data_IF_187402485732
#
_entry.id   IF_187402485732
#
_cell.length_a   1.000
_cell.length_b   1.000
_cell.length_c   1.000
_cell.angle_alpha   90.00
_cell.angle_beta   90.00
_cell.angle_gamma   90.00
#
_symmetry.space_group_name_H-M   'P 1'
#
loop_
_entity.id
_entity.type
_entity.pdbx_description
1 polymer ?
#
# COMPACT_ATOMS: atom_id res chain seq x y z
N UNK A 1 -0.08 -14.56 -21.54
CA UNK A 1 -0.05 -14.86 -20.59
C UNK A 1 -0.95 -14.79 -19.26
N UNK A 2 0.07 -14.92 -18.14
CA UNK A 2 -0.72 -13.63 -17.20
C UNK A 2 -1.90 -12.82 -16.87
N UNK A 3 -1.28 -11.47 -18.14
CA UNK A 3 -2.32 -10.09 -18.89
C UNK A 3 -3.61 -11.13 -18.82
N UNK A 4 -3.52 -12.41 -20.13
CA UNK A 4 -4.55 -12.53 -20.30
C UNK A 4 -5.55 -13.66 -19.59
N UNK A 5 -5.01 -13.80 -18.21
CA UNK A 5 -5.40 -14.45 -17.05
C UNK A 5 -6.55 -13.85 -16.74
N UNK A 6 -5.83 -12.52 -16.00
CA UNK A 6 -6.23 -11.57 -15.27
C UNK A 6 -7.47 -11.04 -16.30
N UNK A 7 -7.18 -11.12 -17.41
CA UNK A 7 -8.17 -10.11 -18.07
C UNK A 7 -9.90 -11.05 -18.25
N UNK A 8 -9.14 -12.24 -17.90
CA UNK A 8 -10.65 -13.92 -18.25
C UNK A 8 -10.72 -14.05 -16.83
N UNK A 9 -10.17 -13.27 -15.80
CA UNK A 9 -10.39 -13.25 -14.34
C UNK A 9 -11.56 -12.21 -13.93
N UNK A 10 -11.08 -11.05 -14.36
CA UNK A 10 -11.98 -10.09 -14.38
C UNK A 10 -13.24 -10.04 -14.91
N UNK A 11 -13.46 -10.56 -16.44
CA UNK A 11 -14.87 -10.82 -17.45
C UNK A 11 -15.16 -11.63 -16.05
N UNK A 12 -14.83 -12.94 -15.89
CA UNK A 12 -15.54 -13.35 -14.94
C UNK A 12 -16.53 -12.92 -14.09
N UNK A 13 -15.39 -12.20 -13.28
CA UNK A 13 -15.70 -11.40 -11.73
C UNK A 13 -17.23 -10.77 -11.94
N UNK A 14 -16.84 -9.64 -13.19
CA UNK A 14 -18.08 -8.72 -13.56
C UNK A 14 -18.71 -9.58 -14.13
N UNK A 15 -19.08 -10.93 -14.47
CA UNK A 15 -20.13 -11.42 -15.06
C UNK A 15 -21.23 -11.93 -13.37
N UNK A 16 -20.36 -13.04 -12.62
CA UNK A 16 -20.97 -13.41 -11.62
C UNK A 16 -20.51 -12.61 -10.11
N UNK A 17 -20.67 -11.37 -10.55
CA UNK A 17 -20.68 -10.57 -9.09
C UNK A 17 -21.26 -10.60 -8.51
N UNK A 18 -22.76 -10.63 -8.61
CA UNK A 18 -23.68 -11.01 -7.70
C UNK A 18 -24.15 -12.49 -7.12
N UNK A 19 -23.10 -13.20 -7.55
CA UNK A 19 -23.54 -14.55 -7.43
C UNK A 19 -23.49 -14.98 -6.20
N UNK A 20 -24.56 -15.72 -4.92
CA UNK A 20 -23.44 -15.71 -3.33
C UNK A 20 -22.73 -16.52 -3.04
N UNK A 21 -21.96 -17.78 -3.71
CA UNK A 21 -21.07 -17.98 -3.84
C UNK A 21 -19.61 -17.41 -3.86
N UNK A 22 -20.07 -16.40 -4.27
CA UNK A 22 -18.73 -14.90 -5.34
C UNK A 22 -18.48 -14.14 -4.21
N UNK A 23 -19.78 -13.98 -3.65
CA UNK A 23 -20.27 -12.71 -2.42
C UNK A 23 -19.13 -13.39 -1.60
N UNK A 24 -19.56 -14.54 -0.79
CA UNK A 24 -18.99 -15.34 0.30
C UNK A 24 -17.49 -15.08 -0.08
N UNK A 25 -17.28 -15.69 -1.38
CA UNK A 25 -15.66 -15.83 -1.75
C UNK A 25 -14.84 -14.89 -1.05
N UNK A 26 -15.39 -13.38 -1.80
CA UNK A 26 -15.07 -12.12 -1.75
C UNK A 26 -14.29 -11.43 -0.60
N UNK A 27 -15.69 -12.15 0.27
CA UNK A 27 -15.70 -11.50 1.91
C UNK A 27 -14.54 -12.54 2.41
N UNK A 28 -14.85 -13.27 2.30
CA UNK A 28 -13.42 -14.56 2.96
C UNK A 28 -12.09 -13.81 2.41
N UNK A 29 -12.25 -13.19 1.44
CA UNK A 29 -10.70 -12.86 0.25
C UNK A 29 -10.32 -11.61 0.93
N UNK A 30 -10.84 -10.94 1.35
CA UNK A 30 -11.29 -9.60 2.00
C UNK A 30 -10.95 -9.70 3.77
N UNK A 31 -11.88 -10.26 4.40
CA UNK A 31 -11.38 -10.49 5.95
C UNK A 31 -9.74 -11.50 5.92
N UNK A 32 -9.40 -12.15 4.87
CA UNK A 32 -8.25 -12.68 5.22
C UNK A 32 -7.03 -11.90 4.83
N UNK A 33 -7.18 -11.02 3.83
CA UNK A 33 -6.48 -9.15 3.24
C UNK A 33 -6.12 -9.03 4.72
N UNK A 34 -7.37 -8.61 5.65
CA UNK A 34 -7.37 -7.98 6.52
C UNK A 34 -6.69 -8.29 7.71
N UNK A 35 -6.37 -9.85 8.17
CA UNK A 35 -5.48 -10.38 8.74
C UNK A 35 -4.28 -10.03 8.49
N UNK A 36 -3.93 -10.71 7.02
CA UNK A 36 -2.78 -10.08 6.94
C UNK A 36 -2.08 -8.55 6.63
N UNK A 37 -2.91 -7.32 6.57
CA UNK A 37 -2.97 -6.46 7.02
C UNK A 37 -2.57 -6.33 8.48
N UNK A 38 -3.09 -6.63 9.46
CA UNK A 38 -3.05 -6.43 10.77
C UNK A 38 -1.66 -7.02 11.18
N UNK A 39 -1.07 -8.11 10.77
CA UNK A 39 -0.26 -8.85 10.85
C UNK A 39 1.26 -7.96 10.33
N UNK A 40 1.41 -7.58 9.43
CA UNK A 40 1.88 -6.60 8.93
C UNK A 40 2.68 -7.44 7.84
N UNK A 41 2.25 -8.73 7.63
CA UNK A 41 3.02 -9.57 6.35
C UNK A 41 1.83 -9.63 4.99
N UNK A 42 2.31 -10.06 4.10
CA UNK A 42 2.21 -10.28 2.30
C UNK A 42 1.61 -11.59 2.85
N UNK A 43 1.03 -11.52 1.88
CA UNK A 43 0.25 -13.33 1.41
C UNK A 43 1.21 -13.81 1.31
N UNK A 44 2.80 -14.15 -0.08
CA UNK A 44 3.46 -14.33 -0.31
C UNK A 44 4.46 -14.74 0.82
N UNK A 45 4.62 -13.69 1.90
CA UNK A 45 5.22 -14.29 3.34
C UNK A 45 4.88 -15.19 3.93
N UNK A 46 3.66 -15.24 4.12
CA UNK A 46 2.71 -16.47 5.33
C UNK A 46 3.18 -17.99 4.95
N UNK A 47 4.01 -18.17 3.88
CA UNK A 47 4.17 -19.14 3.15
C UNK A 47 5.63 -19.45 4.38
N UNK A 48 6.63 -18.90 4.31
CA UNK A 48 7.70 -18.89 4.81
C UNK A 48 8.26 -18.20 6.24
N UNK A 49 7.18 -17.15 6.28
CA UNK A 49 7.37 -15.92 7.60
C UNK A 49 7.35 -17.27 9.20
N UNK A 50 9.05 -16.67 9.45
CA UNK A 50 9.36 -17.39 10.77
C UNK A 50 9.62 -15.87 11.75
N UNK A 51 8.64 -15.76 12.34
CA UNK A 51 8.98 -14.71 13.42
C UNK A 51 9.86 -14.82 14.32
N UNK A 52 11.23 -13.87 14.27
CA UNK A 52 11.92 -14.37 15.17
C UNK A 52 11.66 -13.17 16.39
N UNK A 53 10.81 -13.58 17.40
CA UNK A 53 10.71 -13.30 18.50
C UNK A 53 11.64 -12.14 19.21
N UNK A 54 12.63 -12.10 19.11
CA UNK A 54 13.55 -11.72 19.67
C UNK A 54 14.03 -9.89 18.34
N UNK A 55 13.87 -10.67 17.44
CA UNK A 55 13.89 -9.13 16.12
C UNK A 55 12.28 -8.61 16.41
N UNK A 56 11.58 -8.79 16.75
CA UNK A 56 10.20 -8.07 16.59
C UNK A 56 10.19 -7.62 18.07
N UNK A 57 10.62 -7.84 19.06
CA UNK A 57 10.80 -6.91 20.55
C UNK A 57 12.02 -6.12 20.53
N UNK A 58 13.24 -6.37 19.70
CA UNK A 58 14.03 -4.98 19.81
C UNK A 58 13.80 -4.50 18.50
N UNK A 59 13.02 -5.05 17.44
CA UNK A 59 12.04 -3.61 16.52
C UNK A 59 10.84 -2.78 17.38
N UNK A 60 10.47 -3.37 18.60
CA UNK A 60 9.46 -2.47 19.04
C UNK A 60 9.94 -1.73 20.31
N UNK A 61 11.29 -1.96 20.98
CA UNK A 61 11.99 -1.20 21.83
C UNK A 61 12.66 -0.10 20.98
N UNK A 62 13.10 -0.19 19.74
CA UNK A 62 13.82 0.65 19.29
C UNK A 62 13.02 1.64 18.38
N UNK A 63 11.44 1.24 18.44
CA UNK A 63 10.27 2.16 18.18
C UNK A 63 9.66 2.63 19.28
N UNK A 64 9.67 2.35 20.28
CA UNK A 64 9.06 2.79 21.33
C UNK A 64 10.17 3.87 21.65
N UNK A 65 11.46 3.51 21.99
CA UNK A 65 12.33 4.90 22.44
C UNK A 65 12.69 5.60 21.47
N UNK A 66 12.52 5.53 19.96
CA UNK A 66 12.21 6.83 19.11
C UNK A 66 11.04 7.55 19.28
N UNK A 67 9.75 6.73 19.80
CA UNK A 67 8.57 7.38 20.09
C UNK A 67 8.73 8.79 20.95
N UNK A 68 9.35 8.17 22.29
CA UNK A 68 9.64 8.49 23.45
C UNK A 68 10.37 9.57 22.95
N UNK A 69 11.26 9.55 22.77
CA UNK A 69 12.58 10.76 22.32
C UNK A 69 11.66 11.74 21.13
N UNK A 70 10.99 11.50 20.59
CA UNK A 70 10.17 12.13 19.92
C UNK A 70 8.79 13.17 20.18
N UNK A 71 8.34 12.29 21.38
CA UNK A 71 7.61 12.90 22.28
C UNK A 71 8.15 13.85 23.25
N UNK A 72 9.29 13.65 23.85
CA UNK A 72 9.67 15.09 24.73
C UNK A 72 9.78 15.90 24.24
N UNK A 73 10.69 15.61 22.31
CA UNK A 73 10.85 17.25 21.67
C UNK A 73 9.62 17.66 21.14
N UNK A 74 8.21 16.88 21.12
CA UNK A 74 6.93 17.80 20.77
C UNK A 74 6.47 18.32 21.83
N UNK A 75 6.73 17.69 22.92
CA UNK A 75 5.81 18.38 24.33
C UNK A 75 5.96 19.84 24.32
N UNK A 76 7.11 20.61 24.40
CA UNK A 76 7.10 21.72 24.79
C UNK A 76 6.10 22.64 23.96
N UNK A 77 6.27 22.31 22.34
CA UNK A 77 5.90 23.06 21.34
C UNK A 77 3.99 22.57 20.99
N UNK A 78 3.82 21.05 21.71
CA UNK A 78 2.33 21.33 21.86
C UNK A 78 1.20 21.72 22.94
N UNK A 79 2.31 22.32 24.21
CA UNK A 79 1.64 22.82 25.17
C UNK A 79 1.66 24.41 24.47
N UNK A 80 2.79 24.75 23.97
CA UNK A 80 2.04 25.76 24.04
C UNK A 80 1.37 26.03 22.43
N UNK A 81 0.51 24.95 21.84
CA UNK A 81 -0.26 25.43 20.55
C UNK A 81 -1.47 25.05 21.20
N UNK A 82 -1.31 24.07 22.77
CA UNK A 82 -2.76 24.07 22.88
C UNK A 82 -4.00 24.87 23.32
N UNK A 83 -3.90 26.03 23.31
CA UNK A 83 -4.75 26.81 23.37
C UNK A 83 -5.54 27.11 22.04
N UNK A 84 -5.03 27.05 20.90
CA UNK A 84 -5.17 26.69 19.35
C UNK A 84 -5.70 25.43 19.30
N UNK A 85 -5.15 24.30 20.01
CA UNK A 85 -5.98 23.01 19.47
C UNK A 85 -7.36 22.96 20.09
N UNK A 86 -7.74 23.54 21.42
CA UNK A 86 -8.66 23.43 22.22
C UNK A 86 -9.57 24.40 21.15
N UNK A 87 -8.99 25.54 21.20
CA UNK A 87 -10.33 26.79 20.35
C UNK A 87 -10.80 26.55 18.76
N UNK A 88 -9.81 25.62 18.06
CA UNK A 88 -10.27 25.05 16.68
C UNK A 88 -11.15 23.89 16.92
N UNK A 89 -10.85 22.81 18.27
CA UNK A 89 -11.61 21.90 18.00
C UNK A 89 -13.16 22.03 18.48
N UNK A 90 -13.17 23.08 19.34
CA UNK A 90 -14.40 23.39 19.97
C UNK A 90 -15.45 24.02 18.85
N UNK A 91 -14.73 25.06 17.80
CA UNK A 91 -15.54 26.06 17.18
C UNK A 91 -15.83 24.88 15.78
N UNK A 92 -14.53 24.31 15.39
CA UNK A 92 -15.06 23.63 14.20
C UNK A 92 -16.09 22.41 14.64
N UNK A 93 -16.54 21.51 15.83
CA UNK A 93 -17.05 20.49 16.42
C UNK A 93 -18.59 21.28 15.85
N UNK A 94 -19.14 22.23 16.76
CA UNK A 94 -20.04 23.14 16.28
C UNK A 94 -20.14 23.97 15.52
N UNK A 95 -19.52 24.32 14.51
CA UNK A 95 -19.97 24.65 13.42
C UNK A 95 -20.32 22.93 11.91
N UNK A 96 -19.47 21.92 12.61
CA UNK A 96 -19.75 21.29 11.24
C UNK A 96 -21.07 20.75 11.91
N UNK A 97 -21.81 20.74 12.45
CA UNK A 97 -23.23 20.70 13.51
C UNK A 97 -24.14 21.00 13.21
N UNK A 98 -23.91 22.50 13.06
CA UNK A 98 -24.56 23.49 12.28
C UNK A 98 -24.92 23.09 10.78
N UNK A 99 -23.58 23.08 10.58
CA UNK A 99 -23.88 22.70 9.11
C UNK A 99 -24.39 21.22 8.51
N UNK A 100 -24.44 20.46 9.56
CA UNK A 100 -24.70 18.99 9.56
C UNK A 100 -26.41 19.00 9.53
N UNK A 101 -26.80 19.89 10.50
CA UNK A 101 -28.29 19.89 10.40
C UNK A 101 -29.01 20.90 9.59
N UNK A 102 -28.27 21.74 8.96
CA UNK A 102 -28.96 22.25 7.83
C UNK A 102 -28.75 21.56 6.48
N UNK A 103 -27.83 20.64 6.46
CA UNK A 103 -27.84 19.88 5.33
C UNK A 103 -29.13 18.52 5.21
N UNK A 104 -29.54 18.43 3.99
CA UNK A 104 -30.51 17.39 3.82
C UNK A 104 -29.88 16.25 3.36
N UNK A 105 -28.80 16.03 3.10
CA UNK A 105 -27.65 15.37 2.94
C UNK A 105 -26.85 14.68 4.05
N UNK A 106 -27.16 12.94 3.58
CA UNK A 106 -26.05 12.25 5.37
C UNK A 106 -24.64 12.16 4.93
N UNK A 107 -24.04 13.62 4.67
CA UNK A 107 -22.52 13.70 4.21
C UNK A 107 -22.23 13.73 5.78
N UNK A 108 -20.50 13.09 5.72
CA UNK A 108 -19.89 12.77 6.98
C UNK A 108 -19.12 14.38 6.75
N UNK A 109 -19.83 15.63 8.19
CA UNK A 109 -19.49 16.74 7.61
C UNK A 109 -17.65 16.98 8.20
N UNK A 110 -16.98 16.27 8.10
CA UNK A 110 -15.26 15.95 8.27
C UNK A 110 -14.80 16.93 7.26
N UNK A 111 -14.90 17.11 6.40
CA UNK A 111 -14.56 18.07 5.68
C UNK A 111 -15.07 19.88 6.12
N UNK A 112 -16.08 20.28 5.82
CA UNK A 112 -16.54 21.36 6.80
C UNK A 112 -15.59 21.53 8.20
N UNK A 113 -15.84 20.47 9.16
CA UNK A 113 -14.76 20.84 10.24
C UNK A 113 -13.23 20.87 9.95
N UNK A 114 -12.47 20.18 8.91
CA UNK A 114 -11.46 20.61 8.38
C UNK A 114 -11.09 22.27 8.26
N UNK A 115 -11.69 22.50 7.63
CA UNK A 115 -11.74 23.70 7.03
C UNK A 115 -12.15 25.18 8.09
N UNK A 116 -13.10 24.72 9.09
CA UNK A 116 -12.96 25.63 10.12
C UNK A 116 -11.77 26.17 11.14
N UNK A 117 -11.38 24.11 11.38
CA UNK A 117 -9.81 24.09 12.00
C UNK A 117 -8.85 24.94 11.45
N UNK A 118 -8.91 24.66 10.13
CA UNK A 118 -7.69 26.07 9.34
C UNK A 118 -7.99 27.29 9.44
N UNK A 119 -9.19 28.02 9.16
CA UNK A 119 -9.89 28.96 9.32
C UNK A 119 -9.13 29.81 10.65
N UNK A 120 -9.85 29.30 12.30
CA UNK A 120 -9.60 29.35 13.31
C UNK A 120 -8.15 29.45 13.61
N UNK A 121 -7.15 28.23 13.41
CA UNK A 121 -5.97 28.34 13.49
C UNK A 121 -4.96 29.41 12.83
N UNK A 122 -5.74 30.15 11.82
CA UNK A 122 -4.83 30.85 10.81
C UNK A 122 -5.04 32.33 11.20
N UNK A 123 -6.36 32.82 11.87
CA UNK A 123 -6.53 33.77 12.50
C UNK A 123 -5.97 33.84 14.14
N UNK A 124 -6.58 32.72 15.04
CA UNK A 124 -6.36 32.76 16.48
C UNK A 124 -4.79 32.28 16.84
N UNK A 125 -3.76 31.48 15.94
CA UNK A 125 -2.56 31.25 15.77
C UNK A 125 -1.58 32.89 16.43
N UNK A 126 -1.98 33.72 15.16
CA UNK A 126 -1.05 35.16 15.15
C UNK A 126 -1.45 35.81 16.63
N UNK A 127 -2.66 35.85 17.18
CA UNK A 127 -2.77 36.28 18.51
C UNK A 127 -2.42 35.73 19.37
N UNK A 128 -2.18 34.44 19.72
CA UNK A 128 -1.51 33.73 20.56
C UNK A 128 0.27 33.63 20.64
N UNK A 129 0.44 34.13 19.35
CA UNK A 129 1.98 34.48 19.13
C UNK A 129 2.52 35.28 19.70
N UNK A 130 1.61 36.61 19.36
CA UNK A 130 1.79 38.28 19.70
C UNK A 130 1.47 37.73 21.42
N UNK A 131 0.72 37.08 21.86
CA UNK A 131 1.06 37.35 23.66
C UNK A 131 2.02 36.70 23.76
N UNK A 132 2.20 35.62 23.32
CA UNK A 132 3.84 34.80 24.16
C UNK A 132 4.95 35.86 23.99
N UNK A 133 5.10 36.08 22.63
CA UNK A 133 6.08 37.52 22.50
C UNK A 133 6.26 38.54 23.49
N UNK A 134 4.87 38.81 23.59
CA UNK A 134 4.55 40.03 24.49
C UNK A 134 5.33 39.50 26.05
N UNK A 135 4.45 38.61 26.69
CA UNK A 135 4.97 37.87 27.81
C UNK A 135 6.63 37.51 27.91
N UNK A 136 7.06 36.86 26.93
CA UNK A 136 8.94 36.60 26.77
C UNK A 136 8.89 38.13 26.84
N UNK A 137 8.61 39.17 26.27
CA UNK A 137 9.02 40.68 26.49
C UNK A 137 9.38 41.28 27.57
N UNK A 138 8.04 40.99 28.51
CA UNK A 138 8.00 41.47 29.95
C UNK A 138 8.45 40.58 30.63
N UNK A 139 8.80 39.39 30.79
CA UNK A 139 9.84 38.69 31.42
C UNK A 139 10.99 39.42 31.63
N UNK A 140 11.95 39.31 29.76
CA UNK A 140 13.09 39.82 29.37
C UNK A 140 13.31 40.85 29.75
N UNK A 141 12.11 41.71 30.21
CA UNK A 141 12.28 43.40 30.60
C UNK A 141 12.73 43.72 32.44
N UNK A 142 11.99 42.73 32.69
CA UNK A 142 11.76 42.46 33.77
C UNK A 142 13.50 41.76 34.85
N UNK A 143 13.49 40.74 34.25
CA UNK A 143 14.90 39.89 34.84
C UNK A 143 16.15 39.15 33.89
N UNK A 144 15.58 39.95 32.52
CA UNK A 144 16.65 39.29 31.68
C UNK A 144 16.72 38.05 31.45
N UNK A 145 15.58 37.62 31.69
CA UNK A 145 14.59 35.93 31.71
C UNK A 145 16.36 35.40 32.75
N UNK A 146 16.06 35.29 34.14
CA UNK A 146 17.30 35.27 35.46
C UNK A 146 18.13 35.07 34.80
N UNK A 147 18.81 36.46 34.22
CA UNK A 147 20.41 36.12 33.59
C UNK A 147 20.61 35.39 32.44
N UNK A 148 19.62 34.42 31.55
CA UNK A 148 20.17 34.05 30.07
C UNK A 148 19.74 34.91 29.03
N UNK A 149 19.87 35.84 29.07
CA UNK A 149 20.28 37.04 28.24
C UNK A 149 21.03 38.10 28.86
N UNK A 150 22.41 38.21 27.52
CA UNK A 150 23.68 38.72 28.00
C UNK A 150 22.60 40.27 28.31
N UNK A 151 23.79 41.04 28.92
CA UNK A 151 23.74 42.58 28.76
C UNK A 151 24.02 43.34 27.78
N UNK A 152 24.51 42.73 26.68
CA UNK A 152 25.19 43.16 25.79
C UNK A 152 23.87 43.13 24.78
N UNK A 153 23.21 42.36 24.87
CA UNK A 153 21.93 42.02 23.73
C UNK A 153 21.00 43.35 23.73
N UNK A 154 20.81 43.92 22.82
CA UNK A 154 19.57 45.23 23.39
C UNK A 154 18.16 44.40 23.51
N UNK A 155 17.15 44.90 23.99
CA UNK A 155 15.82 43.95 24.90
C UNK A 155 14.63 44.55 23.57
N UNK A 156 15.30 45.32 22.46
CA UNK A 156 13.93 45.14 21.61
C UNK A 156 14.27 44.03 20.58
N UNK A 157 15.55 43.58 20.87
CA UNK A 157 15.96 42.37 19.91
C UNK A 157 14.92 40.81 20.35
N UNK A 158 14.41 40.74 21.39
CA UNK A 158 13.96 40.15 22.19
C UNK A 158 12.01 40.16 21.42
N UNK A 159 11.73 40.72 20.77
CA UNK A 159 10.32 41.00 19.50
C UNK A 159 10.67 40.10 18.33
N UNK A 160 11.68 40.30 17.75
CA UNK A 160 11.89 39.69 16.23
C UNK A 160 12.49 38.14 16.44
N UNK A 161 13.25 37.88 17.74
CA UNK A 161 13.79 36.44 18.33
C UNK A 161 11.97 35.78 18.45
N UNK A 162 11.09 36.27 19.13
CA UNK A 162 10.31 35.45 19.37
C UNK A 162 9.22 35.60 18.60
N UNK A 163 9.42 36.58 17.62
CA UNK A 163 8.35 36.38 16.52
C UNK A 163 8.69 35.18 15.60
N UNK A 164 10.15 35.10 15.04
CA UNK A 164 10.50 33.58 14.75
C UNK A 164 10.91 32.48 15.62
N UNK A 165 11.10 32.05 16.85
CA UNK A 165 11.10 31.37 18.13
C UNK A 165 9.57 30.55 18.24
N UNK A 166 8.23 31.13 17.96
CA UNK A 166 7.27 30.71 18.22
C UNK A 166 6.69 29.60 17.25
N UNK A 167 6.80 30.80 16.35
CA UNK A 167 6.25 29.41 15.22
C UNK A 167 7.08 28.68 14.59
N UNK A 168 8.57 28.62 14.66
CA UNK A 168 9.31 27.14 14.35
C UNK A 168 9.47 26.40 15.23
N UNK A 169 9.35 26.46 16.76
CA UNK A 169 9.14 25.55 17.58
C UNK A 169 7.92 24.81 17.33
N UNK A 170 6.57 25.93 17.28
CA UNK A 170 5.23 25.20 16.43
C UNK A 170 5.59 24.33 15.75
N UNK A 171 6.32 24.68 14.46
CA UNK A 171 5.81 24.15 13.15
C UNK A 171 6.90 23.04 13.17
N UNK A 172 8.11 22.53 13.98
CA UNK A 172 8.99 21.51 14.62
C UNK A 172 7.77 20.57 14.97
N UNK A 173 7.36 21.08 16.23
CA UNK A 173 6.55 20.24 17.04
C UNK A 173 5.28 19.47 16.28
N UNK A 174 4.81 20.14 15.21
CA UNK A 174 3.42 19.91 14.38
C UNK A 174 4.41 18.95 13.25
N UNK A 175 5.27 18.98 13.18
CA UNK A 175 6.33 18.64 11.92
C UNK A 175 6.63 16.61 12.27
N UNK A 176 7.39 17.27 13.69
CA UNK A 176 7.36 15.46 14.51
C UNK A 176 6.43 14.84 14.71
N UNK A 177 5.55 15.46 15.17
CA UNK A 177 3.95 15.24 15.51
C UNK A 177 3.28 14.42 14.36
N UNK A 178 3.24 14.46 13.17
CA UNK A 178 3.46 13.94 11.80
C UNK A 178 4.18 12.45 12.00
N UNK A 179 5.17 12.66 11.93
CA UNK A 179 6.52 11.92 12.02
C UNK A 179 5.57 10.61 12.90
N UNK A 180 5.79 11.20 14.04
CA UNK A 180 5.38 10.27 15.22
C UNK A 180 3.87 9.41 15.30
N UNK A 181 3.14 10.44 14.52
CA UNK A 181 1.82 9.48 14.05
C UNK A 181 1.81 8.62 13.16
N UNK A 182 2.57 8.72 12.48
CA UNK A 182 2.89 7.44 11.64
C UNK A 182 3.82 6.00 12.03
N UNK A 183 4.82 6.36 13.32
CA UNK A 183 5.34 5.38 14.11
C UNK A 183 4.13 4.76 14.93
N UNK A 184 3.29 5.59 15.48
CA UNK A 184 2.40 5.37 16.47
C UNK A 184 1.35 4.50 15.44
N UNK A 185 1.12 4.85 14.47
CA UNK A 185 -0.24 3.42 13.32
C UNK A 185 0.96 2.47 12.68
N UNK A 186 2.39 2.39 12.88
CA UNK A 186 3.35 1.73 12.56
C UNK A 186 3.35 0.61 13.64
N UNK A 187 2.88 0.92 15.38
CA UNK A 187 2.74 -0.09 16.29
C UNK A 187 2.18 -1.09 16.04
N UNK A 188 0.83 -0.61 16.21
CA UNK A 188 -0.23 -1.55 16.16
C UNK A 188 0.17 -3.08 15.98
N UNK A 189 0.59 -2.87 14.27
CA UNK A 189 0.10 -4.39 13.41
C UNK A 189 1.78 -5.31 14.75
N UNK A 190 2.74 -4.26 14.99
CA UNK A 190 4.18 -4.79 15.26
C UNK A 190 3.68 -5.36 17.14
N UNK A 191 3.16 -4.95 17.54
CA UNK A 191 2.25 -5.19 18.67
C UNK A 191 1.20 -6.47 18.90
N UNK A 192 0.62 -6.71 17.62
CA UNK A 192 0.03 -7.56 17.26
C UNK A 192 0.48 -9.38 16.81
N UNK A 193 1.47 -8.81 16.13
CA UNK A 193 2.79 -9.87 15.86
C UNK A 193 3.71 -10.27 16.78
N UNK A 194 3.55 -9.48 18.39
CA UNK A 194 3.60 -10.28 19.87
C UNK A 194 3.04 -10.77 20.34
N UNK A 195 2.12 -10.88 20.49
CA UNK A 195 1.07 -11.87 20.82
C UNK A 195 1.21 -13.40 20.73
N UNK A 196 1.67 -14.27 21.89
CA UNK A 196 2.12 -15.44 21.89
C UNK A 196 1.23 -16.83 20.91
N UNK A 197 -0.47 -15.72 20.95
CA UNK A 197 -1.01 -16.35 19.95
C UNK A 197 -0.95 -16.61 18.40
N UNK A 198 -0.07 -15.73 18.14
CA UNK A 198 0.91 -15.16 16.38
C UNK A 198 1.11 -16.91 15.66
N UNK A 199 2.08 -17.53 16.75
CA UNK A 199 2.38 -18.65 16.04
C UNK A 199 1.11 -19.75 15.52
N UNK A 200 0.37 -19.96 16.20
CA UNK A 200 -0.87 -20.39 15.94
C UNK A 200 -1.72 -19.94 14.92
N UNK A 201 -1.40 -18.63 15.04
CA UNK A 201 -2.22 -17.46 14.11
C UNK A 201 -1.55 -17.52 12.82
N UNK A 202 -0.51 -17.62 12.63
CA UNK A 202 0.47 -18.14 11.23
C UNK A 202 -0.43 -19.09 10.65
N UNK A 203 -0.41 -20.96 11.63
CA UNK A 203 -0.67 -21.71 10.99
C UNK A 203 -2.16 -21.48 10.25
N UNK A 204 -2.94 -20.99 11.03
CA UNK A 204 -4.58 -20.97 10.89
C UNK A 204 -4.29 -19.86 9.32
N UNK A 205 -3.28 -18.74 9.18
CA UNK A 205 -3.16 -18.27 7.80
C UNK A 205 -3.24 -19.40 7.01
N UNK A 206 -2.06 -19.96 7.39
CA UNK A 206 -1.49 -20.98 6.06
C UNK A 206 -2.75 -21.78 5.76
N UNK A 207 -3.65 -22.02 6.58
CA UNK A 207 -4.54 -23.20 6.51
C UNK A 207 -5.78 -22.64 5.91
N UNK A 208 -5.93 -21.01 6.11
CA UNK A 208 -7.29 -20.25 5.38
C UNK A 208 -6.70 -19.98 3.92
N UNK A 209 -5.24 -19.64 3.57
CA UNK A 209 -5.01 -19.50 2.20
C UNK A 209 -5.27 -20.91 1.83
N UNK A 210 -4.76 -22.08 2.11
CA UNK A 210 -4.79 -22.88 1.60
C UNK A 210 -6.46 -23.21 1.25
N UNK A 211 -7.68 -23.12 1.91
CA UNK A 211 -8.81 -23.20 1.90
C UNK A 211 -9.44 -22.23 0.94
N UNK A 212 -9.10 -21.05 1.40
CA UNK A 212 -9.72 -20.21 -0.07
C UNK A 212 -8.68 -20.29 -1.14
N UNK A 213 -7.67 -20.99 -1.40
CA UNK A 213 -7.44 -21.16 -2.87
C UNK A 213 -8.11 -22.52 -3.79
N UNK A 214 -8.59 -23.45 -2.71
CA UNK A 214 -9.50 -24.56 -2.89
C UNK A 214 -10.89 -23.82 -3.78
N UNK A 215 -11.35 -22.88 -2.73
CA UNK A 215 -12.26 -22.75 -3.16
C UNK A 215 -12.67 -21.43 -4.07
N UNK A 216 -11.37 -20.49 -4.21
CA UNK A 216 -11.20 -19.88 -5.63
C UNK A 216 -11.14 -20.92 -6.83
N UNK A 217 -10.51 -21.95 -6.68
CA UNK A 217 -10.36 -23.11 -7.72
C UNK A 217 -11.68 -23.73 -8.00
N UNK A 218 -12.20 -24.40 -7.20
CA UNK A 218 -13.95 -24.90 -7.57
C UNK A 218 -14.95 -23.58 -7.55
N UNK A 219 -14.96 -22.56 -7.50
CA UNK A 219 -15.88 -21.85 -7.87
C UNK A 219 -15.24 -21.39 -9.50
N UNK A 220 -14.00 -21.14 -9.89
CA UNK A 220 -13.77 -21.41 -11.33
C UNK A 220 -13.43 -22.07 -11.93
N UNK A 221 -13.84 -23.38 -11.43
CA UNK A 221 -13.83 -24.54 -12.43
C UNK A 221 -15.49 -24.88 -12.09
N UNK A 222 -16.29 -24.46 -11.55
CA UNK A 222 -17.73 -24.10 -12.03
C UNK A 222 -18.87 -23.33 -12.60
N UNK A 223 -18.15 -21.88 -12.43
CA UNK A 223 -18.50 -20.87 -13.30
C UNK A 223 -17.47 -20.57 -14.48
N UNK A 224 -16.46 -20.95 -14.78
CA UNK A 224 -15.55 -21.04 -15.45
C UNK A 224 -16.70 -21.40 -16.97
N UNK A 225 -16.39 -22.57 -17.30
CA UNK A 225 -17.02 -23.24 -18.07
C UNK A 225 -18.36 -22.48 -19.09
N UNK A 226 -19.09 -21.83 -18.30
CA UNK A 226 -20.33 -21.09 -18.56
C UNK A 226 -20.24 -20.30 -19.11
N UNK A 227 -18.54 -19.24 -18.99
CA UNK A 227 -18.17 -17.73 -19.87
C UNK A 227 -17.44 -18.32 -21.02
N UNK A 228 -16.59 -19.26 -20.83
CA UNK A 228 -15.59 -19.81 -21.49
C UNK A 228 -15.87 -21.10 -22.02
N UNK A 229 -16.03 -21.57 -23.48
CA UNK A 229 -16.20 -22.73 -24.17
C UNK A 229 -14.31 -23.11 -24.02
N UNK A 230 -13.69 -22.66 -24.59
CA UNK A 230 -11.99 -23.44 -24.29
C UNK A 230 -11.81 -23.29 -23.01
N UNK A 231 -12.14 -23.25 -21.63
CA UNK A 231 -11.91 -23.73 -20.30
C UNK A 231 -11.05 -24.35 -20.31
N UNK A 232 -11.28 -25.61 -20.37
CA UNK A 232 -10.16 -26.92 -20.08
C UNK A 232 -9.19 -26.97 -21.32
N UNK A 233 -8.85 -26.39 -22.28
CA UNK A 233 -8.09 -26.15 -22.97
C UNK A 233 -7.00 -25.00 -22.83
N UNK A 234 -7.48 -24.18 -21.67
CA UNK A 234 -6.62 -23.25 -21.07
C UNK A 234 -5.93 -23.29 -19.67
N UNK A 235 -6.01 -24.78 -18.93
CA UNK A 235 -5.92 -24.74 -17.99
C UNK A 235 -3.79 -25.56 -18.09
N UNK A 236 -3.15 -24.57 -17.72
CA UNK A 236 -1.87 -24.59 -17.54
C UNK A 236 -1.26 -25.57 -16.63
N UNK A 237 -2.62 -26.39 -15.84
CA UNK A 237 -2.07 -27.25 -14.38
C UNK A 237 -3.13 -28.61 -15.24
N UNK A 238 -1.88 -29.42 -15.65
CA UNK A 238 -2.29 -30.41 -16.40
C UNK A 238 -2.87 -31.56 -15.20
N UNK A 239 -3.59 -32.41 -15.31
CA UNK A 239 -3.81 -33.39 -14.19
C UNK A 239 -3.41 -34.61 -14.63
N UNK A 240 -2.21 -35.10 -13.52
CA UNK A 240 -1.44 -35.59 -13.92
C UNK A 240 -2.19 -37.86 -14.27
N UNK A 241 -3.22 -37.67 -13.74
CA UNK A 241 -4.31 -39.08 -13.50
C UNK A 241 -5.12 -38.73 -14.53
N UNK A 242 -4.89 -37.93 -15.27
CA UNK A 242 -6.47 -38.34 -16.35
C UNK A 242 -6.18 -38.63 -17.92
N UNK A 243 -5.24 -38.65 -17.85
CA UNK A 243 -4.09 -39.79 -19.61
C UNK A 243 -4.79 -41.10 -19.03
N UNK A 244 -5.09 -42.26 -17.87
CA UNK A 244 -4.91 -43.43 -18.37
C UNK A 244 -6.72 -43.80 -18.54
N UNK A 245 -7.46 -43.06 -18.80
CA UNK A 245 -8.79 -43.06 -19.40
C UNK A 245 -9.27 -43.15 -20.71
N UNK A 246 -8.44 -43.54 -22.02
CA UNK A 246 -8.96 -43.85 -23.09
C UNK A 246 -8.29 -45.49 -23.46
N UNK A 247 -10.27 -45.54 -23.46
CA UNK A 247 -9.90 -47.08 -24.30
C UNK A 247 -9.68 -47.58 -25.38
N UNK A 248 -8.48 -48.22 -25.81
CA UNK A 248 -7.76 -48.27 -26.99
C UNK A 248 -8.00 -49.83 -27.68
N UNK A 249 -9.21 -49.25 -28.51
CA UNK A 249 -9.47 -50.50 -29.71
C UNK A 249 -8.24 -51.05 -30.24
N UNK A 250 -8.37 -52.06 -30.45
CA UNK A 250 -6.65 -53.58 -30.92
C UNK A 250 -6.65 -52.93 -31.80
N UNK A 251 -5.50 -52.70 -32.09
CA UNK A 251 -4.50 -53.37 -33.50
C UNK A 251 -3.02 -53.55 -32.84
N UNK A 252 -2.63 -54.80 -33.60
CA UNK A 252 -1.81 -55.82 -33.06
C UNK A 252 -0.81 -55.52 -34.44
N UNK A 253 0.65 -55.62 -34.61
CA UNK A 253 1.76 -56.60 -34.28
C UNK A 253 2.88 -55.61 -33.86
N UNK A 254 4.49 -55.43 -33.46
CA UNK A 254 5.34 -56.61 -33.89
C UNK A 254 5.99 -56.85 -32.69
N UNK A 255 7.18 -58.09 -32.76
CA UNK A 255 8.04 -58.81 -31.98
C UNK A 255 9.25 -57.75 -31.42
N UNK A 256 9.63 -58.07 -30.41
CA UNK A 256 11.21 -58.20 -29.70
C UNK A 256 11.18 -57.91 -28.16
N UNK A 257 11.34 -58.61 -27.24
CA UNK A 257 12.18 -59.59 -27.25
C UNK A 257 12.60 -60.37 -25.77
N UNK A 258 11.66 -61.08 -24.83
CA UNK A 258 12.10 -61.89 -23.43
C UNK A 258 13.31 -62.25 -23.01
N UNK A 259 13.96 -62.19 -21.88
CA UNK A 259 14.56 -62.93 -21.37
C UNK A 259 13.91 -63.46 -19.89
N UNK A 260 13.30 -64.20 -19.67
CA UNK A 260 12.70 -64.93 -18.07
C UNK A 260 13.85 -65.60 -17.60
N UNK A 261 14.73 -65.07 -16.31
CA UNK A 261 15.56 -66.01 -15.72
C UNK A 261 14.67 -66.46 -13.95
N UNK A 262 14.78 -67.28 -13.59
CA UNK A 262 13.77 -68.40 -12.80
C UNK A 262 14.43 -68.91 -11.53
N UNK A 263 14.32 -68.23 -10.74
CA UNK A 263 14.82 -68.66 -8.98
C UNK A 263 15.64 -70.24 -8.47
N UNK A 264 16.82 -70.21 -7.61
CA UNK A 264 16.80 -70.40 -6.73
C UNK A 264 17.08 -69.86 -5.28
N UNK A 265 17.45 -69.81 -3.93
CA UNK A 265 16.21 -70.84 -3.38
C UNK A 265 17.04 -70.72 -1.65
N UNK A 266 16.73 -69.97 -0.86
CA UNK A 266 16.59 -69.87 0.33
C UNK A 266 18.32 -69.68 0.92
N UNK A 267 18.49 -68.79 1.76
CA UNK A 267 17.94 -68.43 3.37
C UNK A 267 18.32 -67.05 3.67
N UNK A 268 17.37 -66.48 4.44
CA UNK A 268 18.20 -65.31 5.59
C UNK A 268 18.11 -64.23 5.60
N UNK A 269 17.59 -63.22 5.67
CA UNK A 269 17.42 -61.97 6.13
C UNK A 269 18.57 -61.15 6.58
N UNK A 270 18.07 -59.81 5.90
CA UNK A 270 18.50 -58.08 6.06
C UNK A 270 19.63 -57.44 5.88
N UNK A 271 19.95 -57.42 4.65
CA UNK A 271 20.37 -55.66 4.18
C UNK A 271 21.73 -54.77 5.37
N UNK A 272 22.73 -54.97 4.99
CA UNK A 272 23.69 -54.45 3.97
C UNK A 272 23.29 -52.88 3.45
N UNK A 273 24.36 -52.36 3.09
CA UNK A 273 24.27 -50.99 1.75
C UNK A 273 25.79 -50.53 2.00
N UNK A 274 26.53 -50.85 1.13
CA UNK A 274 27.78 -49.94 1.03
C UNK A 274 27.95 -49.18 -0.73
N UNK A 275 28.63 -48.69 -0.51
CA UNK A 275 29.66 -47.93 -2.01
C UNK A 275 29.00 -47.68 -3.31
N UNK A 276 28.64 -46.64 -3.95
CA UNK A 276 29.75 -45.82 -4.64
C UNK A 276 30.40 -46.35 -5.81
N UNK A 277 29.81 -46.10 -6.97
CA UNK A 277 30.80 -45.72 -8.56
C UNK A 277 30.41 -45.11 -8.95
N UNK A 278 30.87 -44.54 -10.03
CA UNK A 278 31.63 -42.85 -10.22
C UNK A 278 30.33 -42.04 -11.33
N UNK A 279 30.28 -40.97 -10.97
CA UNK A 279 29.42 -40.53 -12.04
C UNK A 279 30.74 -39.41 -13.12
N UNK A 280 30.51 -39.28 -14.40
CA UNK A 280 30.94 -38.10 -15.53
C UNK A 280 31.37 -37.21 -15.44
N UNK A 281 32.37 -36.76 -15.62
CA UNK A 281 33.55 -36.27 -15.10
C UNK A 281 33.49 -34.53 -15.24
N UNK A 282 32.36 -34.68 -15.68
CA UNK A 282 31.45 -33.01 -16.87
C UNK A 282 30.24 -32.60 -16.22
N UNK A 283 29.80 -33.07 -15.19
CA UNK A 283 29.00 -32.41 -14.44
C UNK A 283 29.02 -32.30 -12.56
N UNK A 284 29.80 -31.31 -12.28
CA UNK A 284 29.68 -31.11 -10.91
C UNK A 284 28.86 -30.73 -10.35
N UNK A 285 28.30 -30.65 -8.96
CA UNK A 285 27.22 -30.62 -8.28
C UNK A 285 27.00 -28.61 -8.02
N UNK A 286 28.13 -27.80 -8.29
CA UNK A 286 28.58 -26.88 -8.11
C UNK A 286 27.40 -25.84 -9.01
N UNK A 287 27.03 -26.56 -10.47
CA UNK A 287 25.94 -25.43 -11.51
C UNK A 287 24.91 -25.36 -10.96
N UNK A 288 23.95 -26.27 -9.87
CA UNK A 288 22.73 -26.12 -9.89
C UNK A 288 22.02 -24.81 -9.59
N UNK A 289 22.99 -23.92 -8.82
CA UNK A 289 22.64 -22.61 -8.51
C UNK A 289 22.43 -21.38 -9.52
N UNK A 290 22.67 -22.01 -11.13
CA UNK A 290 22.58 -21.43 -12.26
C UNK A 290 21.88 -21.47 -13.00
N UNK A 291 20.79 -22.65 -12.76
CA UNK A 291 19.64 -23.04 -13.72
C UNK A 291 19.01 -22.28 -13.51
N UNK A 292 18.76 -21.05 -14.48
CA UNK A 292 18.16 -20.29 -14.39
C UNK A 292 15.92 -20.44 -14.72
N UNK A 293 15.75 -21.30 -14.05
CA UNK A 293 14.37 -21.61 -14.10
C UNK A 293 13.12 -20.42 -13.75
N UNK A 294 13.58 -19.52 -12.77
CA UNK A 294 12.92 -19.03 -12.19
C UNK A 294 13.20 -17.76 -11.41
N UNK A 295 13.67 -16.76 -11.99
CA UNK A 295 13.61 -15.11 -11.44
C UNK A 295 13.44 -14.00 -12.39
N UNK A 296 12.43 -13.46 -11.81
CA UNK A 296 12.63 -11.87 -12.53
C UNK A 296 13.44 -10.64 -11.85
N UNK A 297 14.62 -10.55 -12.04
CA UNK A 297 14.76 -9.16 -11.37
C UNK A 297 16.82 -9.36 -12.20
N UNK A 298 17.33 -8.31 -12.09
CA UNK A 298 18.55 -8.35 -12.61
C UNK A 298 19.70 -8.05 -11.04
N UNK A 299 20.95 -8.80 -11.45
CA UNK A 299 21.65 -8.11 -9.97
C UNK A 299 22.21 -7.14 -9.94
N UNK A 300 22.10 -6.58 -8.82
CA UNK A 300 22.31 -5.05 -8.23
C UNK A 300 24.08 -5.24 -7.83
N UNK A 301 24.58 -4.31 -8.74
CA UNK A 301 25.83 -4.71 -8.88
C UNK A 301 26.69 -4.23 -7.61
N UNK A 302 27.57 -4.96 -6.21
CA UNK A 302 27.99 -4.56 -5.23
C UNK A 302 29.36 -3.38 -6.04
N UNK A 303 30.22 -2.57 -5.12
CA UNK A 303 30.71 -1.82 -5.09
C UNK A 303 31.90 -1.92 -5.07
N UNK A 304 32.77 -1.42 -5.82
CA UNK A 304 34.11 -1.81 -5.85
C UNK A 304 34.72 -0.15 -5.57
N UNK A 305 35.49 0.20 -5.44
CA UNK A 305 36.89 1.23 -4.87
C UNK A 305 37.87 1.68 -5.82
N UNK A 306 38.24 2.92 -6.05
CA UNK A 306 39.51 3.54 -6.36
C UNK A 306 39.21 3.11 -7.99
N UNK A 307 40.02 4.13 -9.12
CA UNK A 307 40.84 4.96 -8.51
C UNK A 307 41.05 5.90 -9.80
N UNK A 308 41.70 6.96 -9.45
CA UNK A 308 42.06 8.34 -10.43
C UNK A 308 42.91 7.98 -11.89
N UNK A 309 41.72 8.50 -12.89
CA UNK A 309 42.60 9.18 -14.02
C UNK A 309 41.20 9.52 -14.88
N UNK A 310 41.47 10.63 -15.86
CA UNK A 310 42.72 11.65 -16.72
C UNK A 310 42.01 11.00 -18.05
N UNK A 311 41.22 11.92 -18.05
CA UNK A 311 40.75 11.84 -19.87
C UNK A 311 40.99 12.97 -20.67
N UNK A 312 42.25 12.82 -21.67
CA UNK A 312 42.53 13.32 -23.13
C UNK A 312 41.57 12.52 -24.08
N UNK A 313 40.99 13.47 -24.84
CA UNK A 313 40.30 13.33 -25.98
C UNK A 313 41.16 12.27 -27.30
N UNK A 314 40.21 11.39 -28.22
CA UNK A 314 40.37 11.35 -29.21
C UNK A 314 40.79 10.18 -29.06
N UNK A 315 39.60 8.60 -29.63
CA UNK A 315 39.62 7.66 -30.50
C UNK A 315 38.35 7.32 -31.17
N UNK A 316 38.51 6.51 -31.89
CA UNK A 316 36.67 5.70 -32.52
C UNK A 316 36.91 4.57 -31.83
N UNK A 317 35.04 4.85 -31.54
CA UNK A 317 35.15 3.17 -31.39
C UNK A 317 33.03 3.12 -30.86
N UNK A 318 32.48 2.91 -32.00
CA UNK A 318 31.26 2.67 -31.69
C UNK A 318 29.81 3.55 -30.81
N UNK A 319 29.71 4.35 -31.72
CA UNK A 319 28.04 5.09 -31.52
C UNK A 319 27.13 3.83 -31.08
N UNK A 320 26.22 4.30 -29.86
CA UNK A 320 24.60 3.40 -29.97
C UNK A 320 24.39 4.74 -29.89
N UNK A 321 23.06 5.07 -30.93
CA UNK A 321 22.14 5.60 -31.34
C UNK A 321 21.38 6.16 -30.15
N UNK A 322 21.82 7.65 -29.50
CA UNK A 322 20.74 8.45 -28.80
C UNK A 322 19.55 8.60 -29.62
N UNK A 323 18.22 8.42 -28.63
CA UNK A 323 16.60 8.82 -28.38
C UNK A 323 16.78 10.05 -28.70
N UNK A 324 15.85 10.29 -30.32
CA UNK A 324 15.91 11.12 -30.64
C UNK A 324 15.66 13.03 -30.17
N UNK A 325 16.01 13.62 -29.97
CA UNK A 325 15.98 14.97 -29.34
C UNK A 325 15.34 16.06 -29.93
N UNK A 326 13.53 15.43 -29.77
CA UNK A 326 12.30 16.87 -30.19
C UNK A 326 13.21 18.16 -29.81
N UNK A 327 13.48 18.97 -30.41
CA UNK A 327 14.95 20.23 -30.30
C UNK A 327 14.05 21.55 -31.23
N UNK A 328 13.27 21.08 -31.84
CA UNK A 328 12.38 22.13 -33.03
C UNK A 328 11.20 22.51 -32.03
N UNK A 329 10.42 23.70 -32.53
CA UNK A 329 9.71 24.72 -31.25
C UNK A 329 8.35 24.06 -31.74
N UNK A 330 7.99 23.52 -33.46
CA UNK A 330 6.62 22.95 -33.76
C UNK A 330 6.69 21.72 -33.21
N UNK A 331 7.22 20.72 -32.67
CA UNK A 331 7.33 19.73 -32.32
C UNK A 331 6.53 19.64 -31.03
N UNK A 332 7.10 20.20 -30.67
CA UNK A 332 7.18 20.78 -29.19
C UNK A 332 5.19 21.18 -28.83
N UNK A 333 5.13 22.05 -30.23
CA UNK A 333 3.17 22.63 -30.27
C UNK A 333 2.48 21.39 -30.92
N UNK A 334 2.80 20.61 -32.09
CA UNK A 334 2.35 19.86 -32.58
C UNK A 334 2.13 18.67 -31.18
N UNK A 335 2.84 18.39 -29.78
CA UNK A 335 2.44 17.63 -29.20
C UNK A 335 1.99 18.01 -28.29
N UNK A 336 1.59 19.74 -28.03
CA UNK A 336 0.75 20.22 -27.09
C UNK A 336 -0.61 20.60 -27.62
N UNK A 337 -1.03 20.37 -28.90
CA UNK A 337 -2.16 20.71 -29.30
C UNK A 337 -2.47 18.61 -29.70
N UNK A 338 -2.29 18.03 -29.82
CA UNK A 338 -2.57 16.40 -29.72
C UNK A 338 -2.82 16.67 -28.64
N UNK A 339 -2.47 17.10 -26.97
CA UNK A 339 -2.52 16.03 -25.72
C UNK A 339 -4.12 17.83 -25.61
N UNK A 340 -3.68 18.55 -25.59
CA UNK A 340 -4.93 19.14 -26.35
C UNK A 340 -6.20 19.00 -26.27
N UNK A 341 -6.26 18.29 -27.57
CA UNK A 341 -7.92 17.74 -28.07
C UNK A 341 -8.08 16.18 -27.47
N UNK A 342 -7.02 15.66 -26.95
CA UNK A 342 -7.22 14.51 -26.22
C UNK A 342 -7.90 14.38 -24.98
N UNK A 343 -7.44 15.88 -24.46
CA UNK A 343 -8.04 16.10 -23.33
C UNK A 343 -9.39 16.53 -23.89
N UNK A 344 -9.77 17.58 -24.45
CA UNK A 344 -11.12 18.11 -25.03
C UNK A 344 -12.24 16.50 -25.49
N UNK A 345 -11.56 15.77 -26.16
CA UNK A 345 -12.33 13.99 -26.45
C UNK A 345 -13.05 13.51 -25.24
N UNK A 346 -12.10 13.45 -24.68
CA UNK A 346 -12.33 13.17 -22.36
C UNK A 346 -13.37 13.95 -22.24
N UNK A 347 -13.16 15.09 -22.00
CA UNK A 347 -14.07 16.30 -21.52
C UNK A 347 -15.64 15.79 -21.96
N UNK A 348 -15.67 15.53 -23.81
CA UNK A 348 -17.03 15.64 -24.41
C UNK A 348 -17.55 14.36 -23.85
N UNK A 349 -16.87 13.22 -23.93
CA UNK A 349 -17.49 11.37 -23.27
C UNK A 349 -17.61 11.57 -22.21
N UNK A 350 -17.09 12.49 -21.27
CA UNK A 350 -17.79 12.71 -19.63
C UNK A 350 -19.16 13.50 -19.52
N UNK A 351 -19.18 14.28 -20.31
CA UNK A 351 -20.28 14.86 -20.87
C UNK A 351 -22.07 13.92 -21.28
N UNK A 352 -21.29 13.73 -22.10
CA UNK A 352 -22.00 12.45 -22.73
C UNK A 352 -22.71 11.53 -21.71
N UNK A 353 -21.62 11.09 -21.03
CA UNK A 353 -22.16 10.20 -20.10
C UNK A 353 -22.97 10.45 -18.74
N UNK A 354 -23.01 12.27 -18.42
CA UNK A 354 -24.06 12.69 -17.40
C UNK A 354 -25.26 12.75 -17.84
N UNK A 355 -25.29 12.76 -19.01
CA UNK A 355 -26.25 12.96 -20.40
C UNK A 355 -27.52 12.14 -20.35
N UNK A 356 -26.97 10.56 -20.61
CA UNK A 356 -27.56 9.11 -20.89
C UNK A 356 -28.11 9.14 -18.98
N UNK A 357 -27.61 9.78 -17.97
CA UNK A 357 -27.71 9.57 -16.50
C UNK A 357 -29.09 9.63 -15.93
N UNK A 358 -29.81 10.42 -16.78
CA UNK A 358 -31.11 11.24 -16.46
C UNK A 358 -32.37 10.90 -16.87
N UNK A 359 -32.91 9.48 -17.42
CA UNK A 359 -33.82 9.24 -17.67
C UNK A 359 -34.87 8.31 -17.20
N UNK A 360 -34.55 8.03 -16.35
CA UNK A 360 -34.84 6.71 -14.57
C UNK A 360 -35.44 7.29 -13.95
N UNK A 361 -36.67 8.36 -14.13
CA UNK A 361 -37.22 8.15 -12.60
C UNK A 361 -38.20 9.46 -12.80
N UNK A 362 -39.45 9.37 -13.47
CA UNK A 362 -40.35 10.38 -12.86
C UNK A 362 -41.85 9.74 -12.50
N UNK A 363 -42.65 10.22 -11.82
CA UNK A 363 -43.44 9.72 -10.87
C UNK A 363 -43.01 10.53 -9.31
N UNK A 364 -43.23 11.51 -8.59
CA UNK A 364 -44.25 11.95 -7.83
C UNK A 364 -44.21 13.00 -7.03
N UNK A 365 -45.33 13.78 -7.38
CA UNK A 365 -45.92 15.20 -6.48
C UNK A 365 -45.97 14.93 -4.87
N UNK A 366 -45.67 16.03 -4.19
CA UNK A 366 -46.27 17.09 -4.26
C UNK A 366 -45.85 18.13 -3.54
N UNK A 367 -46.14 19.73 -4.08
CA UNK A 367 -46.58 20.39 -2.86
C UNK A 367 -45.39 21.16 -2.21
N UNK A 368 -44.65 22.24 -2.72
CA UNK A 368 -44.17 23.67 -1.64
C UNK A 368 -45.47 24.37 -1.35
N UNK A 369 -45.22 24.81 -0.47
CA UNK A 369 -46.08 25.87 0.31
C UNK A 369 -44.74 27.26 0.58
N UNK A 370 -45.58 28.24 -0.38
CA UNK A 370 -44.12 29.17 0.01
C UNK A 370 -44.15 30.32 0.84
N UNK A 371 -43.39 30.74 1.12
CA UNK A 371 -43.44 31.72 2.51
C UNK A 371 -42.36 33.53 2.04
N UNK A 372 -43.05 34.22 1.78
CA UNK A 372 -42.59 35.40 1.63
C UNK A 372 -43.38 36.18 2.34
N UNK A 373 -43.46 37.63 2.78
CA UNK A 373 -44.00 38.70 2.80
C UNK A 373 -44.69 39.01 4.40
N UNK A 374 -43.05 39.65 4.85
CA UNK A 374 -43.13 40.62 6.01
C UNK A 374 -44.65 41.58 6.30
N UNK A 375 -45.11 41.69 7.27
CA UNK A 375 -45.91 42.26 8.13
C UNK A 375 -46.04 42.18 9.22
N UNK A 376 -45.46 43.02 10.69
CA UNK A 376 -46.05 44.97 10.83
C UNK A 376 -47.12 44.66 10.79
N UNK A 377 -48.44 45.04 11.94
CA UNK A 377 -48.62 45.93 12.94
C UNK A 377 -48.96 45.10 13.64
N UNK A 378 -49.14 46.06 15.25
CA UNK A 378 -49.69 46.36 16.10
C UNK A 378 -48.74 45.69 17.29
#
# INVERSE_FOLDING_TARGET
MVVELNRRLVKGYTHFKDDPRVIHLRKGVADYNKQLRLLGIRDHQVEYAKFSWIQVIATLIYRLGKLALLTIGTLPGLILFAPVFIATKYISKKKSQEALAASTVKLQGRDVMATWKLLVALAFAPAVYAFYTAAFTWWAYHNRIQGLVPDWMPLWLIVPIGMILFPTITFAALRIGEVGMDIVKSLRPLVLSLNPSSANTLVKLRERRAALAQQVTEVINTLGPELFPDFDAARIVTDPFREDRRPAGKTEVDHAAVPEIRRTGATDTEVESPTREPLPRNESFHNLANIGFFSTRPSSRSRSRSGSFGGRPGSSGQQLKPLSQVTTKDGFEEVSSKIRDAMRERGERRRRRSEDGSWDMASSGPGTPSSEGSRKDL
#
